data_IF_075435797840
#
_entry.id   IF_075435797840
#
_cell.length_a   1.000
_cell.length_b   1.000
_cell.length_c   1.000
_cell.angle_alpha   90.00
_cell.angle_beta   90.00
_cell.angle_gamma   90.00
#
_symmetry.space_group_name_H-M   'P 1'
#
loop_
_entity.id
_entity.type
_entity.pdbx_description
1 polymer ?
#
# COMPACT_ATOMS: atom_id res chain seq x y z
N UNK A 1 -48.26 -51.33 64.27
CA UNK A 1 -48.20 -51.22 62.63
C UNK A 1 -48.76 -50.38 62.45
N UNK A 2 -48.17 -48.50 62.08
CA UNK A 2 -48.60 -48.06 61.85
C UNK A 2 -47.45 -47.45 60.67
N UNK A 3 -48.67 -46.92 59.39
CA UNK A 3 -48.20 -46.29 58.09
C UNK A 3 -48.59 -45.16 58.33
N UNK A 4 -47.19 -43.87 58.25
CA UNK A 4 -47.55 -43.17 57.70
C UNK A 4 -47.54 -42.46 55.92
N UNK A 5 -48.26 -41.86 55.52
CA UNK A 5 -48.10 -41.67 54.05
C UNK A 5 -46.94 -41.07 53.47
N UNK A 6 -46.21 -41.08 52.86
CA UNK A 6 -45.47 -40.05 52.20
C UNK A 6 -46.31 -39.03 51.18
N UNK A 7 -45.97 -37.74 51.33
CA UNK A 7 -46.89 -36.87 50.40
C UNK A 7 -45.85 -36.18 49.55
N UNK A 8 -46.28 -36.42 47.70
CA UNK A 8 -44.84 -35.64 47.30
C UNK A 8 -45.37 -33.88 47.31
N UNK A 9 -44.24 -33.29 47.53
CA UNK A 9 -44.39 -31.69 47.88
C UNK A 9 -44.10 -31.51 46.36
N UNK A 10 -45.27 -30.95 45.51
CA UNK A 10 -45.28 -30.45 44.51
C UNK A 10 -44.98 -28.60 44.78
N UNK A 11 -43.60 -28.60 44.16
CA UNK A 11 -43.45 -27.25 44.11
C UNK A 11 -43.89 -26.35 43.39
N UNK A 12 -44.53 -25.02 43.77
CA UNK A 12 -45.63 -23.83 43.29
C UNK A 12 -44.94 -23.73 41.39
N UNK A 13 -46.48 -23.70 40.89
CA UNK A 13 -45.68 -23.45 39.22
C UNK A 13 -45.32 -21.96 39.17
N UNK A 14 -45.49 -20.90 40.15
CA UNK A 14 -44.38 -19.99 40.33
C UNK A 14 -43.10 -19.61 40.25
N UNK A 15 -42.65 -20.69 41.15
CA UNK A 15 -41.25 -20.97 41.27
C UNK A 15 -40.38 -21.42 40.11
N UNK A 16 -40.97 -22.42 39.35
CA UNK A 16 -40.96 -23.08 38.22
C UNK A 16 -40.83 -22.16 37.18
N UNK A 17 -41.38 -21.02 36.80
CA UNK A 17 -41.37 -19.94 35.80
C UNK A 17 -40.98 -18.88 35.96
N UNK A 18 -40.32 -18.60 37.61
CA UNK A 18 -39.58 -17.62 38.20
C UNK A 18 -38.08 -18.24 37.85
N UNK A 19 -37.73 -19.82 37.69
CA UNK A 19 -36.15 -20.08 37.39
C UNK A 19 -36.23 -20.46 35.74
N UNK A 20 -37.02 -20.80 35.04
CA UNK A 20 -36.80 -20.82 33.83
C UNK A 20 -36.45 -19.28 32.93
N UNK A 21 -37.15 -18.08 33.66
CA UNK A 21 -37.07 -16.71 33.12
C UNK A 21 -35.70 -16.04 33.59
N UNK A 22 -34.99 -16.88 34.39
CA UNK A 22 -33.68 -16.62 35.41
C UNK A 22 -32.84 -17.39 34.14
N UNK A 23 -33.18 -18.30 33.84
CA UNK A 23 -32.15 -18.85 33.17
C UNK A 23 -32.30 -18.47 31.21
N UNK A 24 -33.43 -17.88 31.14
CA UNK A 24 -33.65 -17.16 29.83
C UNK A 24 -32.84 -16.25 29.87
N UNK A 25 -32.25 -15.44 30.71
CA UNK A 25 -31.84 -14.25 30.77
C UNK A 25 -30.53 -14.23 31.12
N UNK A 26 -29.73 -15.14 31.96
CA UNK A 26 -28.08 -15.43 31.36
C UNK A 26 -28.30 -15.80 30.35
N UNK A 27 -28.44 -16.65 29.41
CA UNK A 27 -28.26 -16.52 28.43
C UNK A 27 -28.23 -15.74 27.06
N UNK A 28 -28.85 -14.75 27.45
CA UNK A 28 -28.71 -13.28 26.55
C UNK A 28 -27.62 -12.24 27.11
N UNK A 29 -26.62 -12.70 28.06
CA UNK A 29 -25.38 -12.26 28.18
C UNK A 29 -24.45 -12.47 27.30
N UNK A 30 -24.04 -13.72 26.32
CA UNK A 30 -23.18 -14.03 25.77
C UNK A 30 -22.83 -12.91 24.65
N UNK A 31 -21.87 -11.75 25.75
CA UNK A 31 -21.60 -10.65 24.51
C UNK A 31 -20.86 -11.01 23.60
N UNK A 32 -20.90 -10.07 22.23
CA UNK A 32 -20.07 -10.47 20.83
C UNK A 32 -18.39 -10.29 21.76
N UNK A 33 -17.90 -11.56 21.47
CA UNK A 33 -16.51 -11.07 21.78
C UNK A 33 -15.99 -10.81 20.54
N UNK A 34 -15.21 -9.45 20.22
CA UNK A 34 -14.94 -9.28 19.02
C UNK A 34 -13.68 -9.85 19.41
N UNK A 35 -13.18 -10.76 18.19
CA UNK A 35 -11.98 -11.41 17.56
C UNK A 35 -11.16 -10.36 16.92
N UNK A 36 -10.11 -9.46 17.70
CA UNK A 36 -9.18 -9.07 17.05
C UNK A 36 -8.19 -9.72 16.54
N UNK A 37 -7.69 -9.96 15.10
CA UNK A 37 -6.84 -10.85 14.37
C UNK A 37 -5.60 -9.36 13.55
N UNK A 38 -4.35 -9.89 14.46
CA UNK A 38 -3.21 -8.92 13.69
C UNK A 38 -2.40 -10.05 12.73
N UNK A 39 -1.57 -9.55 11.46
CA UNK A 39 -0.86 -9.94 11.13
C UNK A 39 0.36 -9.54 10.36
N UNK A 40 1.49 -9.43 10.66
CA UNK A 40 2.48 -8.81 9.40
C UNK A 40 2.25 -9.27 7.92
N UNK A 41 2.02 -8.58 7.21
CA UNK A 41 1.72 -8.35 5.45
C UNK A 41 2.91 -8.23 4.86
N UNK A 42 3.83 -9.25 4.53
CA UNK A 42 5.06 -8.85 3.40
C UNK A 42 4.78 -7.74 2.41
N UNK A 43 5.66 -7.20 2.14
CA UNK A 43 5.84 -6.11 1.54
C UNK A 43 6.49 -7.02 -0.03
N UNK A 44 5.44 -6.15 -0.81
CA UNK A 44 6.63 -6.69 -2.14
C UNK A 44 7.76 -5.45 -2.88
N UNK A 45 9.32 -7.01 -2.92
CA UNK A 45 10.40 -5.91 -3.11
C UNK A 45 10.59 -5.88 -4.47
N UNK A 46 11.70 -4.87 -5.21
CA UNK A 46 12.21 -5.03 -6.06
C UNK A 46 12.68 -6.46 -6.52
N UNK A 47 12.91 -7.21 -7.99
CA UNK A 47 13.44 -7.94 -8.31
C UNK A 47 15.03 -8.31 -7.77
N UNK A 48 15.65 -7.09 -7.99
CA UNK A 48 16.95 -7.09 -7.37
C UNK A 48 17.56 -7.15 -5.88
N UNK A 49 16.37 -6.91 -4.99
CA UNK A 49 16.68 -6.84 -3.37
C UNK A 49 17.37 -8.05 -3.22
N UNK A 50 18.10 -8.06 -2.12
CA UNK A 50 19.29 -8.61 -1.76
C UNK A 50 19.96 -9.32 -2.92
N UNK A 51 20.12 -8.98 -3.87
CA UNK A 51 21.13 -9.52 -4.83
C UNK A 51 22.36 -9.04 -4.45
N UNK A 52 23.85 -9.94 -4.57
CA UNK A 52 24.95 -9.25 -4.73
C UNK A 52 24.98 -8.13 -5.85
N UNK A 53 25.59 -6.71 -5.82
CA UNK A 53 25.69 -6.35 -6.91
C UNK A 53 27.79 -5.91 -6.34
N UNK A 54 28.40 -6.32 -7.83
CA UNK A 54 29.85 -5.89 -7.71
C UNK A 54 30.37 -4.42 -8.56
N UNK A 55 29.56 -4.00 -9.73
CA UNK A 55 29.30 -2.97 -9.99
C UNK A 55 29.23 -1.67 -9.24
N UNK A 56 29.80 -0.55 -10.02
CA UNK A 56 29.94 0.73 -9.23
C UNK A 56 28.33 1.55 -9.06
N UNK A 57 28.09 1.70 -7.78
CA UNK A 57 26.93 2.28 -7.27
C UNK A 57 27.49 4.10 -7.27
N UNK A 58 26.68 4.34 -8.06
CA UNK A 58 26.87 6.16 -8.60
C UNK A 58 26.09 6.33 -7.63
N UNK A 59 26.49 7.84 -6.87
CA UNK A 59 25.72 8.51 -5.84
C UNK A 59 24.47 8.88 -6.94
N UNK A 60 23.32 8.54 -6.33
CA UNK A 60 21.94 9.49 -7.23
C UNK A 60 21.31 10.64 -5.63
N UNK A 61 20.17 11.26 -6.58
CA UNK A 61 19.51 12.37 -5.52
C UNK A 61 18.44 12.21 -6.08
N UNK A 62 16.84 11.78 -5.94
CA UNK A 62 15.58 12.12 -5.96
C UNK A 62 15.22 13.42 -6.34
N UNK A 63 15.02 13.79 -7.15
CA UNK A 63 14.19 15.19 -7.52
C UNK A 63 12.88 15.56 -7.66
N UNK A 64 12.23 16.16 -8.35
CA UNK A 64 10.99 16.19 -8.71
C UNK A 64 10.36 15.26 -9.19
N UNK A 65 9.45 15.22 -8.62
CA UNK A 65 8.28 13.93 -8.82
C UNK A 65 6.64 14.35 -8.89
N UNK A 66 6.31 14.61 -9.63
CA UNK A 66 5.02 15.39 -9.60
C UNK A 66 3.74 14.50 -10.09
N UNK A 67 2.49 14.69 -9.47
CA UNK A 67 1.66 14.21 -10.33
C UNK A 67 0.82 14.63 -11.56
N UNK A 68 0.74 13.97 -12.79
CA UNK A 68 0.62 14.88 -13.99
C UNK A 68 -1.17 14.21 -14.40
N UNK A 69 -1.32 13.03 -13.36
CA UNK A 69 -2.67 12.31 -13.80
C UNK A 69 -3.42 13.62 -13.31
N UNK A 70 -4.94 13.18 -13.79
CA UNK A 70 -5.69 13.93 -13.73
C UNK A 70 -6.39 13.33 -12.14
N UNK A 71 -6.04 12.59 -11.92
CA UNK A 71 -6.84 12.05 -10.56
C UNK A 71 -6.15 13.01 -9.33
N UNK A 72 -7.23 13.72 -8.08
CA UNK A 72 -6.97 14.44 -7.36
C UNK A 72 -6.12 16.17 -7.44
N UNK A 73 -6.58 16.20 -9.21
CA UNK A 73 -5.33 17.38 -8.79
C UNK A 73 -6.91 18.67 -8.85
N UNK A 74 -6.50 19.62 -8.40
CA UNK A 74 -7.16 20.89 -7.39
C UNK A 74 -7.98 20.58 -6.49
N UNK A 75 -8.31 18.88 -6.13
CA UNK A 75 -9.37 18.69 -4.20
C UNK A 75 -8.56 19.06 -3.26
N UNK A 76 -7.29 19.72 -3.26
CA UNK A 76 -7.09 20.21 -1.94
C UNK A 76 -6.66 21.56 -2.24
N UNK A 77 -6.81 22.56 -1.47
CA UNK A 77 -6.60 24.11 -1.55
C UNK A 77 -5.41 24.36 -1.05
N UNK A 78 -4.77 23.47 -0.50
CA UNK A 78 -2.87 23.25 0.14
C UNK A 78 -2.27 23.81 -1.11
N UNK A 79 -2.44 23.36 -2.56
CA UNK A 79 -1.46 23.09 -3.21
C UNK A 79 -0.32 22.09 -2.85
N UNK A 80 -1.03 21.02 -2.09
CA UNK A 80 0.35 20.26 -2.10
C UNK A 80 -0.09 19.50 -2.84
N UNK A 81 0.94 18.28 -3.54
CA UNK A 81 0.74 16.72 -3.95
C UNK A 81 0.97 16.01 -3.60
N UNK A 82 0.19 15.33 -2.94
CA UNK A 82 0.31 14.14 -1.75
C UNK A 82 0.83 13.02 -2.57
N UNK A 83 0.31 12.57 -3.85
CA UNK A 83 0.36 11.20 -5.22
C UNK A 83 1.87 11.56 -5.32
N UNK A 84 2.18 12.77 -5.70
CA UNK A 84 3.77 13.20 -6.60
C UNK A 84 4.64 12.69 -4.67
N UNK A 85 4.31 13.44 -3.56
CA UNK A 85 4.97 13.20 -2.55
C UNK A 85 5.30 11.33 -2.06
N UNK A 86 4.12 10.71 -2.60
CA UNK A 86 3.69 9.32 -2.43
C UNK A 86 4.63 8.45 -2.81
N UNK A 87 4.62 8.61 -4.33
CA UNK A 87 5.55 8.17 -5.55
C UNK A 87 7.04 8.47 -4.69
N UNK A 88 7.26 9.59 -4.69
CA UNK A 88 8.42 10.13 -4.41
C UNK A 88 9.19 9.11 -3.14
N UNK A 89 8.59 8.69 -1.87
CA UNK A 89 8.43 7.57 -1.18
C UNK A 89 8.72 6.60 -1.72
N UNK A 90 8.32 5.96 -2.10
CA UNK A 90 8.03 4.70 -2.71
C UNK A 90 9.39 4.70 -3.69
N UNK A 91 9.63 5.57 -4.31
CA UNK A 91 10.64 5.31 -5.39
C UNK A 91 12.14 4.99 -4.56
N UNK A 92 12.51 6.21 -3.88
CA UNK A 92 13.07 5.91 -2.84
C UNK A 92 13.67 4.83 -2.38
N UNK A 93 12.35 4.02 -1.17
CA UNK A 93 12.93 2.48 -1.38
C UNK A 93 13.24 1.27 -2.29
N UNK A 94 12.41 1.96 -3.19
CA UNK A 94 12.80 0.39 -4.51
C UNK A 94 14.18 0.91 -4.91
N UNK A 95 14.65 2.24 -4.97
CA UNK A 95 15.90 2.69 -5.71
C UNK A 95 17.16 1.71 -4.49
N UNK A 96 16.89 2.57 -3.61
CA UNK A 96 17.73 1.81 -2.33
C UNK A 96 17.90 0.24 -1.87
N UNK A 97 16.30 -0.42 -2.22
CA UNK A 97 16.25 -2.07 -2.45
C UNK A 97 17.03 -2.82 -3.51
N UNK A 98 17.03 -1.77 -5.04
CA UNK A 98 17.81 -2.62 -5.89
C UNK A 98 19.26 -2.56 -6.09
N UNK A 99 20.17 -2.49 -4.81
CA UNK A 99 20.99 -2.34 -4.38
C UNK A 99 22.08 -1.77 -6.21
N UNK A 100 21.55 -1.18 -6.95
CA UNK A 100 22.52 -0.43 -7.95
C UNK A 100 22.95 0.67 -7.34
N UNK A 101 22.20 1.51 -6.85
CA UNK A 101 22.98 2.83 -6.57
C UNK A 101 22.89 3.31 -5.12
N UNK A 102 23.29 4.51 -5.04
CA UNK A 102 23.86 4.94 -3.72
C UNK A 102 23.03 6.40 -3.24
N UNK A 103 21.70 5.83 -3.37
CA UNK A 103 20.72 6.44 -2.54
C UNK A 103 20.87 7.93 -1.89
N UNK A 104 21.28 9.51 -2.03
CA UNK A 104 21.18 10.21 -1.43
C UNK A 104 19.67 10.78 -1.02
N UNK A 105 19.74 11.30 0.85
CA UNK A 105 18.46 12.04 1.08
C UNK A 105 18.99 12.82 1.15
N UNK A 106 18.26 13.75 0.52
CA UNK A 106 17.73 15.29 0.19
C UNK A 106 16.64 15.96 1.03
N UNK A 107 16.06 15.16 1.19
CA UNK A 107 14.91 15.70 1.61
C UNK A 107 14.99 16.16 3.71
N UNK A 108 15.74 14.99 4.15
CA UNK A 108 15.79 15.30 5.52
C UNK A 108 17.28 15.57 5.96
N UNK A 109 17.89 16.32 5.03
CA UNK A 109 19.06 17.00 5.16
C UNK A 109 19.17 18.29 6.11
N UNK A 110 18.18 18.55 6.41
CA UNK A 110 18.16 19.69 8.14
C UNK A 110 18.30 18.96 9.01
N UNK A 111 17.54 17.62 8.96
CA UNK A 111 17.52 16.94 10.23
C UNK A 111 19.05 16.85 10.65
N UNK A 112 19.27 15.56 9.65
CA UNK A 112 20.49 15.07 9.62
C UNK A 112 21.24 16.29 9.99
N UNK A 113 21.99 17.73 9.40
CA UNK A 113 22.55 18.70 10.32
C UNK A 113 22.13 18.84 12.03
N UNK A 114 21.20 18.82 11.86
CA UNK A 114 21.02 19.29 13.83
C UNK A 114 21.63 17.87 14.11
N UNK A 115 21.37 16.78 13.76
CA UNK A 115 22.39 15.13 14.66
C UNK A 115 23.30 15.74 14.79
N UNK A 116 24.11 16.05 13.42
CA UNK A 116 25.38 16.32 13.54
C UNK A 116 25.77 17.27 14.47
N UNK A 117 25.29 18.72 14.43
CA UNK A 117 25.69 19.21 15.35
C UNK A 117 25.76 18.93 16.84
N UNK A 118 24.53 18.34 17.28
CA UNK A 118 24.42 17.48 18.74
C UNK A 118 25.52 16.61 18.54
N UNK A 119 26.57 16.09 17.95
CA UNK A 119 27.29 15.42 17.77
C UNK A 119 29.05 15.53 17.75
N UNK A 120 28.65 17.24 17.84
CA UNK A 120 30.02 17.79 17.69
C UNK A 120 30.55 17.74 16.55
N UNK A 121 30.04 17.45 14.94
CA UNK A 121 30.19 17.21 13.97
C UNK A 121 29.76 17.67 12.94
N UNK A 122 30.47 17.41 11.49
CA UNK A 122 29.46 18.24 10.49
C UNK A 122 29.37 17.38 9.47
N UNK A 123 27.84 17.69 8.85
CA UNK A 123 27.56 17.17 7.32
C UNK A 123 28.31 17.01 6.01
N UNK A 124 28.78 16.21 6.26
CA UNK A 124 29.88 16.42 4.61
C UNK A 124 29.27 15.94 3.67
N UNK A 125 28.42 16.81 2.51
CA UNK A 125 27.26 16.56 1.99
C UNK A 125 27.90 15.83 0.69
N UNK A 126 27.68 14.64 0.48
CA UNK A 126 28.53 14.15 -0.65
C UNK A 126 26.91 14.62 -2.18
N UNK A 127 27.66 14.91 -3.45
CA UNK A 127 27.28 15.42 -4.55
C UNK A 127 26.41 14.11 -5.24
N UNK A 128 25.68 14.14 -5.66
CA UNK A 128 24.86 13.37 -6.58
C UNK A 128 25.68 13.33 -7.90
N UNK A 129 25.80 11.86 -9.00
CA UNK A 129 26.52 12.71 -10.26
C UNK A 129 24.70 12.49 -11.18
N UNK A 130 24.03 11.83 -10.81
CA UNK A 130 22.62 11.81 -11.06
C UNK A 130 21.56 12.08 -10.57
N UNK A 131 20.67 12.32 -11.04
CA UNK A 131 19.11 13.31 -10.15
C UNK A 131 18.09 12.20 -11.43
N UNK A 132 17.27 11.59 -10.58
CA UNK A 132 16.43 10.84 -10.41
C UNK A 132 15.26 12.14 -10.59
N UNK A 133 14.14 12.40 -11.58
CA UNK A 133 13.14 13.17 -11.84
C UNK A 133 12.10 11.83 -12.32
N UNK A 134 10.60 12.43 -12.02
CA UNK A 134 10.12 11.62 -12.48
C UNK A 134 8.04 12.00 -12.42
N UNK A 135 7.30 11.62 -13.07
CA UNK A 135 6.06 11.47 -13.16
C UNK A 135 4.88 10.96 -12.79
N UNK A 136 3.65 10.98 -12.11
CA UNK A 136 2.71 9.61 -12.20
C UNK A 136 2.03 10.66 -13.55
N UNK A 137 2.13 10.11 -14.79
CA UNK A 137 1.88 9.88 -16.01
C UNK A 137 -0.12 10.12 -16.08
N UNK A 138 0.06 8.49 -15.80
CA UNK A 138 -1.34 8.03 -15.11
C UNK A 138 -2.11 7.45 -14.26
N UNK A 139 -2.87 8.12 -13.59
CA UNK A 139 -3.71 7.10 -12.40
C UNK A 139 -5.22 7.17 -12.16
N UNK A 140 -5.82 6.07 -12.09
CA UNK A 140 -7.08 5.74 -11.64
C UNK A 140 -7.63 4.94 -11.46
N UNK A 141 -9.21 4.78 -11.45
CA UNK A 141 -9.65 3.47 -10.93
C UNK A 141 -11.13 3.93 -11.81
N UNK A 142 -11.50 2.82 -12.29
CA UNK A 142 -12.76 2.24 -13.18
C UNK A 142 -12.85 1.12 -12.84
N UNK A 143 -14.58 1.13 -12.49
CA UNK A 143 -15.34 0.22 -12.15
C UNK A 143 -16.02 -0.85 -13.30
N UNK A 144 -16.06 -2.04 -13.36
CA UNK A 144 -16.33 -2.47 -14.59
C UNK A 144 -17.39 -3.76 -14.10
N UNK A 145 -18.69 -3.73 -14.68
CA UNK A 145 -19.63 -4.12 -13.71
C UNK A 145 -19.98 -5.40 -14.59
N UNK A 146 -20.58 -6.92 -14.44
CA UNK A 146 -21.03 -7.56 -14.97
C UNK A 146 -22.08 -8.15 -14.96
N UNK A 147 -23.46 -8.34 -15.49
CA UNK A 147 -24.45 -8.55 -15.49
C UNK A 147 -25.08 -10.41 -16.20
N UNK A 148 -25.09 -11.32 -15.27
CA UNK A 148 -25.12 -12.10 -16.15
C UNK A 148 -26.50 -12.87 -15.95
N UNK A 149 -27.20 -12.93 -17.19
CA UNK A 149 -28.50 -13.48 -17.32
C UNK A 149 -29.21 -12.19 -16.51
N UNK A 150 -29.08 -11.37 -17.06
CA UNK A 150 -30.44 -10.03 -17.00
C UNK A 150 -30.53 -9.81 -14.90
N UNK A 151 -29.41 -10.60 -14.44
CA UNK A 151 -29.17 -10.48 -13.34
C UNK A 151 -29.36 -11.49 -12.42
N UNK A 152 -30.20 -12.45 -13.27
CA UNK A 152 -30.65 -13.83 -11.93
C UNK A 152 -29.88 -14.33 -11.54
N UNK A 153 -28.40 -14.91 -12.25
CA UNK A 153 -27.55 -15.76 -11.94
C UNK A 153 -26.31 -14.69 -11.06
N UNK A 154 -26.66 -13.48 -10.53
CA UNK A 154 -25.99 -12.70 -10.27
C UNK A 154 -25.03 -11.33 -10.80
N UNK A 155 -24.86 -10.08 -9.95
CA UNK A 155 -23.86 -9.31 -10.48
C UNK A 155 -22.50 -9.10 -10.03
N UNK A 156 -21.46 -9.31 -10.58
CA UNK A 156 -20.20 -9.17 -10.40
C UNK A 156 -19.87 -7.50 -10.57
N UNK A 157 -19.27 -6.75 -9.88
CA UNK A 157 -18.28 -5.79 -9.64
C UNK A 157 -17.12 -5.90 -9.34
N UNK A 158 -16.46 -5.05 -10.38
CA UNK A 158 -14.69 -5.40 -10.80
C UNK A 158 -13.99 -3.31 -10.54
N UNK A 159 -13.56 -3.75 -9.13
CA UNK A 159 -12.75 -2.50 -9.12
C UNK A 159 -10.95 -2.73 -9.72
N UNK A 160 -10.92 -1.77 -10.69
CA UNK A 160 -9.70 -1.85 -11.13
C UNK A 160 -8.96 -0.59 -11.23
N UNK A 161 -7.72 -0.29 -10.49
CA UNK A 161 -6.95 0.56 -10.25
C UNK A 161 -5.72 0.21 -11.23
N UNK A 162 -5.42 1.88 -11.17
CA UNK A 162 -4.10 1.53 -12.59
C UNK A 162 -3.68 2.87 -12.28
N UNK A 163 -1.72 2.56 -12.66
CA UNK A 163 -1.15 3.79 -12.69
C UNK A 163 0.23 3.49 -13.38
N UNK A 164 0.50 4.63 -14.07
CA UNK A 164 1.50 4.65 -14.75
C UNK A 164 2.39 5.70 -14.09
N UNK A 165 4.20 5.27 -13.98
CA UNK A 165 4.97 6.21 -14.24
C UNK A 165 6.03 6.18 -15.17
N UNK A 166 6.64 7.97 -15.19
CA UNK A 166 7.76 7.90 -15.80
C UNK A 166 8.88 8.71 -14.78
N UNK A 167 10.18 7.79 -15.45
CA UNK A 167 11.53 8.28 -15.12
C UNK A 167 12.13 8.74 -15.71
N UNK A 168 13.15 9.76 -15.26
CA UNK A 168 14.03 10.35 -16.46
C UNK A 168 15.24 10.66 -15.36
N UNK A 169 16.68 10.19 -16.00
CA UNK A 169 17.67 10.15 -15.12
C UNK A 169 18.59 11.28 -15.86
N UNK A 170 18.82 12.01 -15.07
CA UNK A 170 19.21 13.63 -15.48
C UNK A 170 21.09 13.91 -15.12
N UNK A 171 22.08 13.71 -15.66
CA UNK A 171 23.00 13.85 -15.26
C UNK A 171 23.58 15.19 -15.33
N UNK A 172 23.51 15.58 -13.61
CA UNK A 172 23.95 16.36 -12.71
C UNK A 172 24.81 17.58 -13.32
N UNK A 173 26.33 16.80 -13.99
CA UNK A 173 27.52 17.95 -14.77
C UNK A 173 26.81 18.65 -16.06
N UNK A 174 25.63 18.29 -17.23
CA UNK A 174 25.46 18.76 -17.71
C UNK A 174 23.84 18.74 -18.09
N UNK A 175 23.24 18.36 -17.48
CA UNK A 175 21.43 18.74 -17.16
C UNK A 175 21.03 17.73 -18.30
N UNK A 176 21.74 16.68 -18.83
CA UNK A 176 21.33 15.54 -20.02
C UNK A 176 20.58 14.82 -19.70
N UNK A 177 19.48 14.30 -19.84
CA UNK A 177 18.66 13.39 -19.83
C UNK A 177 19.07 12.09 -20.52
N UNK A 178 19.60 11.16 -19.84
CA UNK A 178 20.67 10.25 -20.47
C UNK A 178 20.28 9.00 -20.44
N UNK A 179 19.33 8.52 -19.66
CA UNK A 179 18.51 7.47 -19.89
C UNK A 179 16.64 7.71 -19.10
N UNK A 180 15.54 6.89 -19.54
CA UNK A 180 14.56 7.30 -19.07
C UNK A 180 13.82 5.76 -19.05
N UNK A 181 13.01 5.39 -18.36
CA UNK A 181 12.38 4.27 -18.01
C UNK A 181 10.71 4.54 -17.78
N UNK A 182 9.78 3.44 -18.00
CA UNK A 182 8.53 3.67 -17.55
C UNK A 182 7.84 2.53 -16.78
N UNK A 183 6.90 2.59 -16.08
CA UNK A 183 6.22 1.46 -15.08
C UNK A 183 5.01 1.63 -15.30
N UNK A 184 4.84 0.49 -15.12
CA UNK A 184 3.06 0.00 -15.14
C UNK A 184 2.26 -0.62 -14.52
N UNK A 185 1.55 -0.16 -13.72
CA UNK A 185 0.68 -1.26 -12.75
C UNK A 185 -0.90 -1.41 -12.34
N UNK A 186 -1.30 -2.82 -12.92
CA UNK A 186 -2.74 -2.61 -12.42
C UNK A 186 -2.82 -3.47 -11.28
N UNK A 187 -4.29 -2.97 -10.81
CA UNK A 187 -4.56 -4.07 -9.63
C UNK A 187 -6.30 -3.96 -9.31
N UNK A 188 -6.57 -5.57 -9.78
CA UNK A 188 -8.18 -5.72 -9.33
C UNK A 188 -8.81 -6.30 -8.61
N UNK A 189 -9.74 -5.94 -7.93
CA UNK A 189 -10.46 -6.26 -6.69
C UNK A 189 -11.66 -6.89 -7.16
N UNK A 190 -12.15 -7.78 -7.22
CA UNK A 190 -13.37 -8.57 -7.75
C UNK A 190 -14.32 -8.87 -6.51
N UNK A 191 -15.37 -7.94 -6.30
CA UNK A 191 -16.55 -8.69 -5.12
C UNK A 191 -17.97 -9.39 -6.05
N UNK A 192 -18.05 -10.93 -6.00
CA UNK A 192 -19.55 -11.27 -6.39
C UNK A 192 -20.52 -11.09 -5.19
N UNK A 193 -21.55 -10.81 -5.98
CA UNK A 193 -22.91 -10.83 -5.15
C UNK A 193 -23.55 -11.70 -6.14
N UNK A 194 -23.93 -13.22 -4.98
CA UNK A 194 -25.01 -14.00 -5.70
C UNK A 194 -26.21 -13.48 -4.72
N UNK A 195 -27.64 -13.96 -5.73
CA UNK A 195 -28.71 -13.78 -4.95
C UNK A 195 -29.06 -12.66 -4.29
N UNK A 196 -28.24 -11.06 -4.20
CA UNK A 196 -28.66 -10.28 -3.18
C UNK A 196 -28.40 -10.60 -1.78
N UNK A 197 -27.87 -11.48 -1.72
CA UNK A 197 -26.60 -11.48 -0.39
C UNK A 197 -25.55 -11.22 -1.14
N UNK A 198 -24.89 -10.52 -1.03
CA UNK A 198 -23.18 -9.74 -1.16
C UNK A 198 -23.05 -8.64 -0.56
N UNK A 199 -21.53 -8.59 0.36
CA UNK A 199 -21.05 -7.36 0.68
C UNK A 199 -21.20 -6.24 -0.33
N UNK A 200 -21.47 -5.52 0.65
CA UNK A 200 -21.22 -4.18 -0.17
C UNK A 200 -19.95 -3.68 -0.49
N UNK A 201 -19.75 -3.53 -2.07
CA UNK A 201 -18.47 -3.15 -2.03
C UNK A 201 -18.17 -2.00 -1.66
N UNK A 202 -16.91 -2.01 -0.85
CA UNK A 202 -16.50 -0.55 -0.05
C UNK A 202 -15.68 -0.18 -0.69
N UNK A 203 -15.67 1.17 -1.18
CA UNK A 203 -14.29 1.44 -1.61
C UNK A 203 -12.85 1.24 -0.82
N UNK A 204 -12.20 0.57 -1.35
CA UNK A 204 -10.47 0.02 -0.83
C UNK A 204 -10.01 1.22 -1.18
N UNK A 205 -9.62 2.47 -0.09
CA UNK A 205 -8.42 3.15 -0.22
C UNK A 205 -7.40 3.10 0.10
N UNK A 206 -7.14 1.43 0.12
CA UNK A 206 -5.65 1.19 -0.22
C UNK A 206 -5.03 0.63 -1.62
N UNK A 207 -6.26 0.35 -2.26
CA UNK A 207 -5.85 0.16 -3.90
C UNK A 207 -5.03 1.31 -3.94
N UNK A 208 -4.82 2.53 -4.08
CA UNK A 208 -4.08 3.47 -4.12
C UNK A 208 -2.65 3.09 -4.61
N UNK A 209 -2.35 2.90 -3.49
CA UNK A 209 -1.26 3.32 -2.28
C UNK A 209 -0.32 1.35 -3.59
N UNK A 210 -1.04 0.71 -3.75
CA UNK A 210 -0.53 -0.59 -4.10
C UNK A 210 -0.60 -0.71 -5.77
N UNK A 211 -1.44 0.06 -6.15
CA UNK A 211 -1.24 0.66 -7.68
C UNK A 211 0.05 1.12 -8.16
N UNK A 212 0.22 2.28 -7.01
CA UNK A 212 1.26 3.09 -7.21
C UNK A 212 2.54 2.62 -6.87
N UNK A 213 2.92 1.56 -5.96
CA UNK A 213 4.06 0.89 -5.79
C UNK A 213 4.51 -0.12 -6.46
N UNK A 214 3.07 -1.10 -7.29
CA UNK A 214 3.17 -1.57 -8.18
C UNK A 214 4.37 -0.95 -9.56
N UNK A 215 3.77 0.13 -9.84
CA UNK A 215 3.94 1.07 -11.44
C UNK A 215 5.69 1.22 -11.41
N UNK A 216 5.46 1.66 -9.90
CA UNK A 216 7.11 2.25 -9.36
C UNK A 216 8.08 1.67 -9.34
N UNK A 217 7.98 0.20 -8.68
CA UNK A 217 8.71 -1.14 -8.37
C UNK A 217 8.97 -1.40 -9.89
N UNK A 218 8.16 -1.45 -10.90
CA UNK A 218 8.15 -1.84 -11.97
C UNK A 218 9.21 -1.20 -13.33
N UNK A 219 8.70 0.27 -12.65
CA UNK A 219 10.07 1.26 -13.39
C UNK A 219 11.06 1.10 -12.66
N UNK A 220 11.38 1.02 -11.74
CA UNK A 220 12.71 0.21 -11.06
C UNK A 220 13.72 -0.75 -11.18
N UNK A 221 12.34 -1.33 -11.74
CA UNK A 221 13.22 -3.32 -11.89
C UNK A 221 13.73 -2.84 -13.06
N UNK A 222 12.84 -2.43 -14.54
CA UNK A 222 13.35 -1.65 -15.55
C UNK A 222 14.77 -1.00 -16.03
N UNK A 223 14.80 -0.26 -14.78
CA UNK A 223 16.06 0.78 -14.34
C UNK A 223 17.13 -0.30 -14.01
N UNK A 224 16.96 -1.21 -12.94
CA UNK A 224 18.06 -1.99 -12.44
C UNK A 224 18.69 -3.28 -13.93
N UNK A 225 17.60 -3.49 -14.51
CA UNK A 225 17.80 -4.34 -15.56
C UNK A 225 18.63 -3.43 -17.02
N UNK A 226 18.37 -2.65 -17.25
CA UNK A 226 18.80 -1.71 -18.02
C UNK A 226 20.57 -1.47 -17.84
N UNK A 227 20.54 -1.53 -16.22
CA UNK A 227 21.86 -1.12 -16.03
C UNK A 227 22.89 -2.95 -16.21
N UNK A 228 22.32 -4.10 -15.51
CA UNK A 228 22.18 -5.29 -15.75
C UNK A 228 23.07 -5.80 -16.97
N UNK A 229 21.94 -5.21 -17.87
CA UNK A 229 22.44 -5.54 -19.27
C UNK A 229 23.28 -4.46 -20.00
N UNK A 230 23.92 -3.51 -19.47
CA UNK A 230 24.67 -2.60 -19.83
C UNK A 230 24.29 -1.92 -21.08
N UNK A 231 22.99 -1.64 -21.08
CA UNK A 231 22.12 -0.52 -22.08
C UNK A 231 22.32 0.87 -21.54
N UNK A 232 22.37 0.79 -19.92
CA UNK A 232 22.82 1.84 -19.44
C UNK A 232 24.04 1.86 -18.51
N UNK A 233 25.33 2.75 -18.47
CA UNK A 233 25.96 2.70 -17.53
C UNK A 233 26.63 3.71 -16.94
N UNK A 234 25.73 3.89 -15.69
CA UNK A 234 25.99 4.96 -14.47
C UNK A 234 27.29 5.35 -14.24
N UNK A 235 28.72 4.81 -14.63
CA UNK A 235 29.88 5.01 -14.68
C UNK A 235 30.50 5.75 -15.65
N UNK A 236 29.59 6.20 -16.72
CA UNK A 236 30.16 6.46 -17.96
C UNK A 236 29.12 8.06 -17.84
#
# INVERSE_FOLDING_TARGET
MSHSPIHPRFLPLSRRVALTLAAASLAGLVGCAATETSRTVETTQVATAGQPYSGPREPIAVGKFDNRSSFQRGLFSDGVDRLGGQAKTILVTHLQQSNRFNVLDRDNLAEARQEAGFKGSTVAVKGASYLITGDVSEFGRKEVGDQQLFGILGRGKQQIAYAKVSLNIVRVASSEVVHSVQGAGEYTLSNREVLGFGGTASYDATLNGKVLDLAIRDAVNKLAASIDAGTWNPAQ
#
